data_IF_246825163929
#
_entry.id   IF_246825163929
#
_cell.length_a   1.000
_cell.length_b   1.000
_cell.length_c   1.000
_cell.angle_alpha   90.00
_cell.angle_beta   90.00
_cell.angle_gamma   90.00
#
_symmetry.space_group_name_H-M   'P 1'
#
loop_
_entity.id
_entity.type
_entity.pdbx_description
1 polymer ?
#
# COMPACT_ATOMS: atom_id res chain seq x y z
N UNK A 1 2.34 -12.16 -20.07
CA UNK A 1 3.04 -11.95 -21.12
C UNK A 1 4.51 -12.92 -20.78
N UNK A 2 5.21 -13.57 -21.59
CA UNK A 2 6.53 -14.22 -21.21
C UNK A 2 7.12 -13.32 -21.16
N UNK A 3 7.58 -12.61 -20.42
CA UNK A 3 9.18 -12.42 -20.11
C UNK A 3 10.39 -12.76 -20.48
N UNK A 4 9.86 -13.97 -19.76
CA UNK A 4 11.19 -14.73 -19.23
C UNK A 4 11.92 -16.16 -20.56
N UNK A 5 11.16 -15.21 -21.89
CA UNK A 5 12.05 -16.41 -22.82
C UNK A 5 13.25 -15.49 -24.00
N UNK A 6 14.44 -15.99 -23.55
CA UNK A 6 15.17 -15.74 -24.53
C UNK A 6 15.08 -15.87 -26.16
N UNK A 7 14.38 -16.43 -26.20
CA UNK A 7 14.10 -16.85 -27.18
C UNK A 7 13.56 -16.19 -28.33
N UNK A 8 12.39 -15.44 -27.65
CA UNK A 8 11.36 -14.23 -28.02
C UNK A 8 11.80 -13.38 -28.90
N UNK A 9 11.75 -13.01 -30.35
CA UNK A 9 11.61 -12.12 -31.23
C UNK A 9 11.17 -11.25 -31.06
N UNK A 10 11.16 -9.68 -30.81
CA UNK A 10 10.33 -8.57 -30.19
C UNK A 10 10.18 -8.18 -31.91
N UNK A 11 8.63 -7.84 -31.78
CA UNK A 11 8.69 -6.89 -33.00
C UNK A 11 9.46 -5.44 -33.01
N UNK A 12 9.88 -5.28 -34.47
CA UNK A 12 10.66 -4.13 -34.50
C UNK A 12 10.31 -3.09 -34.37
N UNK A 13 8.94 -2.60 -34.25
CA UNK A 13 8.80 -1.24 -33.25
C UNK A 13 9.14 -1.70 -31.99
N UNK A 14 8.68 -2.43 -31.14
CA UNK A 14 9.15 -2.45 -29.83
C UNK A 14 10.41 -2.37 -29.56
N UNK A 15 11.75 -2.82 -30.32
CA UNK A 15 12.94 -2.80 -30.36
C UNK A 15 13.44 -1.13 -30.59
N UNK A 16 12.34 -0.79 -31.81
CA UNK A 16 12.58 0.92 -32.05
C UNK A 16 12.21 1.65 -30.71
N UNK A 17 11.33 1.67 -29.97
CA UNK A 17 10.80 2.38 -28.91
C UNK A 17 11.49 2.16 -28.01
N UNK A 18 12.60 1.52 -27.77
CA UNK A 18 13.58 0.85 -26.45
C UNK A 18 14.73 1.92 -26.94
N UNK A 19 15.06 1.61 -28.16
CA UNK A 19 15.85 1.93 -28.49
C UNK A 19 16.45 4.00 -28.54
N UNK A 20 14.94 4.09 -28.80
CA UNK A 20 14.55 5.77 -29.18
C UNK A 20 14.96 6.90 -28.44
N UNK A 21 15.19 6.48 -27.11
CA UNK A 21 15.49 7.13 -25.86
C UNK A 21 16.93 7.06 -25.30
N UNK A 22 17.67 7.41 -25.65
CA UNK A 22 19.23 6.72 -25.00
C UNK A 22 19.52 7.66 -23.88
N UNK A 23 19.87 7.84 -22.83
CA UNK A 23 20.38 8.50 -22.24
C UNK A 23 21.98 8.90 -22.45
N UNK A 24 23.07 10.04 -22.22
CA UNK A 24 24.17 10.02 -21.97
C UNK A 24 24.69 11.42 -21.61
N UNK A 25 25.77 11.24 -21.12
CA UNK A 25 26.10 12.32 -20.18
C UNK A 25 27.47 12.79 -20.92
N UNK A 26 28.26 11.91 -21.90
CA UNK A 26 29.79 12.18 -22.17
C UNK A 26 29.24 11.94 -23.54
N UNK A 27 30.14 12.56 -24.60
CA UNK A 27 30.21 12.14 -25.77
C UNK A 27 30.05 10.53 -26.63
N UNK A 28 31.04 9.47 -25.91
CA UNK A 28 30.94 8.42 -25.79
C UNK A 28 30.21 7.34 -25.15
N UNK A 29 29.42 8.32 -23.72
CA UNK A 29 28.49 6.81 -23.18
C UNK A 29 27.14 6.75 -23.65
N UNK A 30 26.56 5.79 -22.57
CA UNK A 30 25.46 5.48 -23.04
C UNK A 30 24.72 4.45 -22.51
N UNK A 31 23.23 5.10 -22.17
CA UNK A 31 22.48 4.12 -21.03
C UNK A 31 20.88 4.11 -22.03
N UNK A 32 20.32 2.75 -21.57
CA UNK A 32 19.20 2.65 -22.18
C UNK A 32 18.50 1.46 -21.37
N UNK A 33 17.06 2.26 -20.60
CA UNK A 33 16.35 1.49 -20.11
C UNK A 33 15.24 0.50 -20.57
N UNK A 34 15.12 -0.36 -20.03
CA UNK A 34 13.70 -1.13 -20.70
C UNK A 34 13.11 -1.71 -18.78
N UNK A 35 11.69 -1.95 -19.08
CA UNK A 35 11.51 -2.68 -17.93
C UNK A 35 11.93 -3.68 -17.36
N UNK A 36 12.41 -4.92 -18.29
CA UNK A 36 13.02 -6.22 -17.22
C UNK A 36 14.74 -5.80 -17.67
N UNK A 37 15.19 -5.05 -18.35
CA UNK A 37 16.71 -4.96 -18.55
C UNK A 37 17.14 -3.87 -18.73
N UNK A 38 18.48 -3.26 -18.66
CA UNK A 38 19.01 -2.08 -19.10
C UNK A 38 20.63 -2.53 -19.54
N UNK A 39 20.97 -1.44 -20.45
CA UNK A 39 22.39 -1.03 -21.15
C UNK A 39 23.36 0.04 -20.64
N UNK A 40 24.29 -0.31 -19.95
CA UNK A 40 25.29 0.98 -19.18
C UNK A 40 26.06 0.71 -20.20
N UNK A 41 26.92 1.59 -21.17
CA UNK A 41 28.05 2.14 -21.45
C UNK A 41 28.52 2.94 -21.55
N UNK A 42 30.08 2.77 -20.73
CA UNK A 42 31.19 3.66 -20.15
C UNK A 42 32.24 3.30 -20.51
N UNK A 43 32.58 4.08 -21.80
CA UNK A 43 34.20 3.55 -21.66
C UNK A 43 35.15 4.37 -20.46
N UNK A 44 34.72 5.11 -19.60
CA UNK A 44 35.53 5.92 -18.97
C UNK A 44 35.32 5.02 -17.29
N UNK A 45 34.36 4.23 -17.29
CA UNK A 45 34.25 3.09 -15.90
C UNK A 45 33.80 4.15 -14.73
N UNK A 46 33.07 5.36 -14.79
CA UNK A 46 32.40 5.46 -13.87
C UNK A 46 30.79 5.85 -14.11
N UNK A 47 30.50 4.54 -13.98
CA UNK A 47 28.88 3.74 -13.70
C UNK A 47 28.57 4.03 -12.72
N UNK A 48 28.86 4.45 -11.35
CA UNK A 48 28.36 3.99 -9.83
C UNK A 48 27.63 4.65 -9.43
N UNK A 49 27.06 5.59 -10.21
CA UNK A 49 26.37 6.76 -9.56
C UNK A 49 25.16 5.91 -10.27
N UNK A 50 25.11 5.75 -11.73
CA UNK A 50 24.46 5.67 -12.80
C UNK A 50 23.60 4.14 -12.21
N UNK A 51 24.19 3.27 -12.07
CA UNK A 51 24.10 1.82 -11.43
C UNK A 51 22.94 2.07 -9.87
N UNK A 52 23.94 3.05 -9.16
CA UNK A 52 23.04 3.28 -7.72
C UNK A 52 21.88 3.80 -7.68
N UNK A 53 21.54 4.85 -9.14
CA UNK A 53 20.09 5.43 -9.35
C UNK A 53 19.73 4.22 -10.21
N UNK A 54 19.54 3.59 -11.03
CA UNK A 54 18.99 1.93 -11.45
C UNK A 54 18.24 0.74 -10.21
N UNK A 55 19.90 0.85 -9.31
CA UNK A 55 19.19 0.07 -7.96
C UNK A 55 17.95 0.49 -7.41
N UNK A 56 18.14 1.80 -7.03
CA UNK A 56 17.22 2.27 -5.71
C UNK A 56 16.29 2.39 -6.51
N UNK A 57 15.92 2.81 -8.05
CA UNK A 57 14.31 2.10 -8.50
C UNK A 57 13.74 0.96 -8.48
N UNK A 58 15.01 -0.34 -8.94
CA UNK A 58 14.44 -1.36 -8.87
C UNK A 58 14.16 -1.60 -7.40
N UNK A 59 14.78 -0.84 -6.32
CA UNK A 59 14.46 -1.17 -5.00
C UNK A 59 12.97 -0.69 -4.23
N UNK A 60 12.72 0.69 -5.22
CA UNK A 60 11.56 0.74 -4.95
C UNK A 60 10.21 0.03 -5.58
N UNK A 61 10.23 -0.58 -6.84
CA UNK A 61 9.57 -1.43 -7.26
C UNK A 61 9.03 -2.64 -6.62
N UNK A 62 10.39 -3.42 -6.00
CA UNK A 62 10.68 -4.38 -4.95
C UNK A 62 9.32 -4.17 -3.89
N UNK A 63 10.01 -2.91 -3.10
CA UNK A 63 9.33 -2.37 -1.88
C UNK A 63 7.75 -2.43 -2.23
N UNK A 64 7.48 -1.66 -3.02
CA UNK A 64 6.12 -1.41 -3.35
C UNK A 64 5.33 -2.67 -3.76
N UNK A 65 6.10 -3.77 -4.43
CA UNK A 65 5.13 -4.87 -4.61
C UNK A 65 5.00 -6.13 -3.34
N UNK A 66 6.17 -5.73 -2.59
CA UNK A 66 6.08 -6.28 -1.04
C UNK A 66 4.82 -5.80 -0.51
N UNK A 67 4.87 -4.38 -0.34
CA UNK A 67 3.59 -3.92 0.59
C UNK A 67 2.56 -4.23 -0.26
N UNK A 68 2.07 -4.02 -1.63
CA UNK A 68 0.81 -4.39 -2.10
C UNK A 68 0.53 -6.23 -1.51
N UNK A 69 1.67 -6.73 -1.35
CA UNK A 69 1.28 -8.57 -1.21
C UNK A 69 1.08 -8.90 0.16
N UNK A 70 2.01 -8.01 1.52
CA UNK A 70 1.60 -7.82 2.49
C UNK A 70 -0.07 -7.28 2.88
N UNK A 71 -0.35 -6.33 1.95
CA UNK A 71 -1.82 -5.55 2.30
C UNK A 71 -3.07 -6.51 1.62
N UNK A 72 -2.66 -6.90 0.49
CA UNK A 72 -3.62 -8.37 -0.13
C UNK A 72 -4.16 -9.52 1.08
N UNK A 73 -3.04 -9.68 1.77
CA UNK A 73 -3.07 -10.89 2.95
C UNK A 73 -3.74 -10.00 3.92
N UNK A 74 -3.56 -9.18 4.51
CA UNK A 74 -3.63 -8.50 5.45
C UNK A 74 -5.69 -8.17 5.69
N UNK A 75 -5.75 -7.89 4.35
CA UNK A 75 -7.41 -7.54 3.75
C UNK A 75 -8.20 -9.04 3.86
N UNK A 76 -7.51 -9.85 3.07
CA UNK A 76 -8.26 -11.35 2.93
C UNK A 76 -9.02 -11.99 4.50
N UNK A 77 -7.71 -11.65 5.46
CA UNK A 77 -8.17 -12.08 6.52
C UNK A 77 -8.58 -11.31 7.19
N UNK A 78 -8.77 -10.19 7.44
CA UNK A 78 -10.18 -8.87 7.54
C UNK A 78 -11.55 -9.61 7.33
N UNK A 79 -11.67 -9.53 5.77
CA UNK A 79 -12.50 -10.33 5.00
C UNK A 79 -13.35 -11.37 5.38
N UNK A 80 -12.38 -12.30 5.57
CA UNK A 80 -12.76 -13.56 6.58
C UNK A 80 -13.40 -13.79 7.63
N UNK A 81 -12.63 -12.68 8.81
CA UNK A 81 -13.08 -12.76 9.94
C UNK A 81 -14.29 -11.92 9.99
N UNK A 82 -14.62 -10.82 8.99
CA UNK A 82 -15.82 -10.35 8.87
C UNK A 82 -17.23 -11.08 8.37
N UNK A 83 -17.05 -12.26 7.49
CA UNK A 83 -17.93 -12.96 6.74
C UNK A 83 -18.27 -14.21 7.71
N UNK A 84 -17.37 -14.52 9.00
CA UNK A 84 -17.64 -15.38 10.06
C UNK A 84 -18.25 -14.64 11.19
N UNK A 85 -18.47 -13.49 11.35
CA UNK A 85 -18.72 -12.43 12.38
C UNK A 85 -20.48 -12.22 11.76
N UNK A 86 -20.25 -12.12 10.54
CA UNK A 86 -21.65 -11.51 10.17
C UNK A 86 -22.51 -13.21 9.85
N UNK A 87 -22.32 -14.40 9.56
CA UNK A 87 -22.38 -15.67 9.60
C UNK A 87 -22.50 -16.40 10.80
N UNK A 88 -21.71 -16.11 11.74
CA UNK A 88 -22.00 -16.63 13.25
C UNK A 88 -22.63 -15.81 14.11
N UNK A 89 -23.56 -15.60 14.67
CA UNK A 89 -24.05 -14.71 15.95
C UNK A 89 -23.30 -14.45 16.79
N UNK A 90 -22.24 -15.52 16.89
CA UNK A 90 -21.70 -15.60 18.43
C UNK A 90 -20.43 -15.57 18.49
N UNK A 91 -19.57 -14.86 18.17
CA UNK A 91 -17.75 -14.28 19.00
C UNK A 91 -17.63 -13.06 19.40
N UNK A 92 -17.23 -13.25 20.47
CA UNK A 92 -16.92 -11.95 20.82
C UNK A 92 -16.34 -10.34 20.59
N UNK A 93 -16.92 -9.20 20.50
CA UNK A 93 -16.25 -8.29 19.76
C UNK A 93 -14.89 -7.88 20.06
N UNK A 94 -14.60 -8.40 21.17
CA UNK A 94 -13.50 -8.72 22.10
C UNK A 94 -11.82 -8.66 20.95
N UNK A 95 -12.08 -9.63 20.37
CA UNK A 95 -11.07 -10.16 19.36
C UNK A 95 -11.17 -9.38 17.81
N UNK A 96 -11.99 -8.74 16.91
CA UNK A 96 -12.12 -7.74 16.17
C UNK A 96 -11.35 -6.41 16.67
N UNK A 97 -11.80 -6.02 17.86
CA UNK A 97 -11.56 -4.96 18.72
C UNK A 97 -9.85 -5.14 18.37
N UNK A 98 -9.24 -6.14 19.03
CA UNK A 98 -7.52 -6.27 18.51
C UNK A 98 -6.87 -6.03 17.82
N UNK A 99 -7.25 -7.12 16.63
CA UNK A 99 -6.90 -7.58 15.36
C UNK A 99 -7.15 -6.08 14.70
N UNK A 100 -8.23 -5.04 14.43
CA UNK A 100 -8.43 -4.25 14.18
C UNK A 100 -7.68 -3.06 14.67
N UNK A 101 -7.04 -3.36 16.00
CA UNK A 101 -5.44 -2.32 16.61
C UNK A 101 -4.51 -2.55 15.99
N UNK A 102 -3.89 -3.97 15.57
CA UNK A 102 -2.91 -4.98 14.82
C UNK A 102 -2.33 -3.96 13.49
N UNK A 103 -3.78 -4.13 12.83
CA UNK A 103 -4.06 -3.81 11.04
C UNK A 103 -3.63 -2.02 10.67
N UNK A 104 -4.75 -1.29 12.53
CA UNK A 104 -4.39 -0.19 12.21
C UNK A 104 -2.83 0.55 12.17
N UNK A 105 -2.01 -0.28 13.54
CA UNK A 105 -0.43 -0.20 13.53
C UNK A 105 0.24 -0.45 12.15
N UNK A 106 -0.19 -1.49 11.44
CA UNK A 106 0.27 -1.88 9.88
C UNK A 106 0.35 -0.71 9.09
N UNK A 107 -1.08 -0.41 8.95
CA UNK A 107 -1.23 1.04 8.07
C UNK A 107 -0.38 2.42 8.41
N UNK A 108 0.22 2.43 9.45
CA UNK A 108 0.68 3.32 10.08
C UNK A 108 2.30 3.36 9.53
N UNK A 109 2.58 1.92 9.79
CA UNK A 109 4.27 1.11 9.34
C UNK A 109 3.82 1.84 7.87
N UNK A 110 2.83 1.29 6.51
CA UNK A 110 3.12 1.39 5.42
C UNK A 110 2.96 2.49 4.84
N UNK A 111 1.82 3.66 5.68
CA UNK A 111 2.77 4.95 5.04
C UNK A 111 3.57 5.72 5.25
N UNK A 112 4.19 5.45 6.06
CA UNK A 112 5.49 6.35 6.43
C UNK A 112 6.56 5.22 5.26
N UNK A 113 6.56 3.39 5.47
CA UNK A 113 7.37 3.48 3.93
C UNK A 113 6.76 4.13 3.07
N UNK A 114 5.63 4.40 2.37
CA UNK A 114 5.36 5.27 0.92
C UNK A 114 5.85 6.25 0.80
N UNK A 115 5.92 7.20 2.00
CA UNK A 115 6.91 7.93 2.36
C UNK A 115 8.00 8.08 2.19
N UNK A 116 8.70 7.41 2.32
CA UNK A 116 10.39 7.20 2.61
C UNK A 116 10.60 6.34 0.65
N UNK A 117 9.50 5.78 0.32
CA UNK A 117 9.83 5.24 -1.12
C UNK A 117 9.87 6.85 -1.96
N UNK A 118 8.49 7.40 -1.65
CA UNK A 118 8.57 8.54 -2.56
C UNK A 118 9.77 10.02 -2.16
N UNK A 119 10.11 9.87 -0.98
CA UNK A 119 11.30 11.25 -0.21
C UNK A 119 12.34 10.36 -1.18
N UNK A 120 12.95 9.08 -1.72
CA UNK A 120 14.40 8.67 -1.81
C UNK A 120 14.82 9.29 -3.14
N UNK A 121 14.15 9.66 -3.91
CA UNK A 121 14.69 10.49 -5.40
C UNK A 121 15.22 11.82 -4.80
N UNK A 122 14.80 12.15 -3.38
CA UNK A 122 15.57 14.07 -2.71
C UNK A 122 16.79 13.64 -2.47
N UNK A 123 17.84 12.29 -2.31
CA UNK A 123 18.85 11.98 -2.33
C UNK A 123 19.93 12.34 -3.29
N UNK A 124 18.63 12.79 -4.90
CA UNK A 124 20.11 12.24 -5.93
C UNK A 124 20.78 13.67 -6.03
N UNK A 125 22.01 13.35 -6.38
CA UNK A 125 22.78 14.34 -6.43
C UNK A 125 23.39 15.30 -7.60
N UNK A 126 22.63 15.03 -8.42
CA UNK A 126 22.77 15.87 -9.69
C UNK A 126 21.60 15.55 -11.02
N UNK A 127 21.33 16.50 -11.62
CA UNK A 127 20.36 16.86 -12.36
C UNK A 127 20.55 15.58 -13.76
N UNK A 128 21.48 15.21 -14.19
CA UNK A 128 21.26 13.43 -14.94
C UNK A 128 21.14 12.33 -14.49
N UNK A 129 21.05 12.50 -13.26
CA UNK A 129 20.57 10.94 -12.50
C UNK A 129 19.40 11.11 -11.91
N UNK A 130 18.96 12.64 -11.85
CA UNK A 130 17.53 12.60 -11.52
C UNK A 130 16.73 12.51 -12.64
N UNK A 131 17.16 12.69 -13.98
CA UNK A 131 16.57 12.43 -15.13
C UNK A 131 16.30 10.85 -15.23
N UNK A 132 17.33 10.19 -15.17
CA UNK A 132 17.27 8.92 -15.23
C UNK A 132 16.55 8.21 -14.38
N UNK A 133 16.44 8.91 -12.88
CA UNK A 133 15.25 8.49 -12.24
C UNK A 133 14.04 8.82 -12.75
N UNK A 134 13.56 9.48 -12.96
CA UNK A 134 12.54 10.11 -13.16
C UNK A 134 11.69 9.47 -14.51
N UNK A 135 12.88 8.80 -15.40
CA UNK A 135 12.43 7.80 -16.51
C UNK A 135 12.16 6.80 -16.32
N UNK A 136 12.92 5.99 -14.95
CA UNK A 136 12.69 4.31 -14.32
C UNK A 136 11.51 4.85 -13.37
N UNK A 137 11.12 5.66 -12.98
CA UNK A 137 9.87 5.67 -12.21
C UNK A 137 8.83 6.12 -12.64
N UNK A 138 8.83 6.86 -13.89
CA UNK A 138 7.54 6.21 -15.11
C UNK A 138 7.91 4.74 -15.74
N UNK A 139 8.76 4.42 -16.19
CA UNK A 139 8.58 2.84 -16.84
C UNK A 139 8.47 1.96 -15.63
N UNK A 140 8.38 1.95 -14.21
CA UNK A 140 8.05 1.32 -13.31
C UNK A 140 6.63 1.93 -12.97
N UNK A 141 6.39 2.86 -13.54
CA UNK A 141 5.03 3.37 -12.83
C UNK A 141 4.94 2.85 -11.39
N UNK A 142 5.83 3.71 -10.75
CA UNK A 142 5.95 3.72 -9.01
C UNK A 142 4.77 4.95 -8.70
N UNK A 143 4.42 5.68 -9.50
CA UNK A 143 3.46 7.19 -8.84
C UNK A 143 2.06 5.83 -8.74
N UNK A 144 1.36 4.93 -9.72
CA UNK A 144 0.47 4.28 -9.88
C UNK A 144 0.28 3.40 -9.08
N UNK A 145 1.82 2.60 -8.30
CA UNK A 145 1.51 1.84 -7.39
C UNK A 145 1.92 2.58 -6.24
N UNK A 146 2.14 3.09 -6.23
CA UNK A 146 2.01 4.21 -4.58
C UNK A 146 0.47 4.81 -4.30
N UNK A 147 -0.22 5.06 -5.62
CA UNK A 147 -1.43 5.99 -5.31
C UNK A 147 -2.30 4.22 -5.10
N UNK A 148 -1.87 3.37 -5.75
CA UNK A 148 -2.69 2.08 -5.87
C UNK A 148 -3.11 1.53 -4.11
N UNK A 149 -1.87 1.83 -3.80
CA UNK A 149 -1.49 1.07 -2.10
C UNK A 149 -2.11 2.01 -1.30
N UNK A 150 -2.01 3.35 -1.32
CA UNK A 150 -2.98 4.69 -0.37
C UNK A 150 -4.27 4.26 -0.48
N UNK A 151 -4.91 4.05 -1.88
CA UNK A 151 -6.32 3.97 -1.67
C UNK A 151 -6.81 2.76 -1.27
N UNK A 152 -6.39 1.41 -1.21
CA UNK A 152 -6.92 0.71 -0.61
C UNK A 152 -5.85 0.99 1.09
N UNK A 153 -5.11 1.32 1.69
CA UNK A 153 -5.47 1.81 2.96
C UNK A 153 -6.48 2.71 3.29
N UNK A 154 -6.70 3.54 2.22
CA UNK A 154 -7.86 4.40 2.82
C UNK A 154 -9.39 3.70 3.12
N UNK A 155 -10.07 2.69 1.92
CA UNK A 155 -10.73 1.61 2.14
C UNK A 155 -10.96 1.18 3.73
N UNK A 156 -9.44 0.44 3.69
CA UNK A 156 -9.43 -0.31 5.02
C UNK A 156 -9.72 0.55 6.34
N UNK A 157 -9.41 2.02 6.16
CA UNK A 157 -9.94 2.70 7.30
C UNK A 157 -10.96 2.87 7.50
N UNK A 158 -11.49 3.20 6.27
CA UNK A 158 -13.34 3.05 6.02
C UNK A 158 -14.00 2.35 7.08
N UNK A 159 -13.67 0.94 6.48
CA UNK A 159 -14.41 -0.68 7.16
C UNK A 159 -14.04 -0.36 8.48
N UNK A 160 -13.07 0.17 8.92
CA UNK A 160 -12.45 -0.24 10.26
C UNK A 160 -13.81 1.31 11.00
N UNK A 161 -13.82 2.30 10.18
CA UNK A 161 -14.36 3.37 10.98
C UNK A 161 -16.10 2.87 10.98
N UNK A 162 -16.58 2.72 10.31
CA UNK A 162 -17.94 1.55 10.06
C UNK A 162 -18.20 0.34 10.91
N UNK A 163 -17.38 -0.40 10.90
CA UNK A 163 -17.55 -1.91 11.89
C UNK A 163 -17.21 -1.26 13.11
N UNK A 164 -16.45 -0.04 13.42
CA UNK A 164 -16.43 0.70 15.15
C UNK A 164 -17.69 1.79 15.32
N UNK A 165 -18.20 1.91 14.18
CA UNK A 165 -19.72 2.98 14.67
C UNK A 165 -20.78 2.16 14.97
N UNK A 166 -21.18 0.61 14.15
CA UNK A 166 -22.19 -0.39 14.23
C UNK A 166 -21.74 -0.98 16.21
N UNK A 167 -20.64 -0.86 16.45
CA UNK A 167 -20.44 -1.49 17.87
C UNK A 167 -20.36 0.12 19.17
N UNK A 168 -20.66 0.88 18.81
CA UNK A 168 -20.74 1.96 19.45
C UNK A 168 -21.95 2.55 19.65
N UNK A 169 -23.13 2.35 18.15
CA UNK A 169 -24.62 2.42 18.30
C UNK A 169 -25.14 0.85 18.90
N UNK A 170 -24.29 -0.18 18.90
CA UNK A 170 -25.13 -1.15 20.04
C UNK A 170 -24.73 -0.78 20.79
N UNK A 171 -23.46 -0.20 21.65
CA UNK A 171 -23.57 -0.15 22.94
C UNK A 171 -24.31 1.06 23.49
N UNK A 172 -24.65 2.35 22.62
CA UNK A 172 -25.21 3.05 22.71
C UNK A 172 -27.12 2.30 23.33
N UNK A 173 -27.12 1.35 22.36
CA UNK A 173 -28.63 1.17 22.56
C UNK A 173 -28.83 0.22 23.32
N UNK A 174 -27.62 -0.83 24.49
CA UNK A 174 -27.57 -1.20 25.62
C UNK A 174 -27.50 -0.36 26.41
N UNK A 175 -26.95 0.39 26.74
CA UNK A 175 -26.86 1.63 27.60
C UNK A 175 -28.44 2.68 27.76
N UNK A 176 -29.01 2.52 26.54
CA UNK A 176 -30.60 2.84 26.39
C UNK A 176 -31.60 2.18 27.20
N UNK A 177 -31.23 0.69 26.95
CA UNK A 177 -32.21 -0.42 27.17
C UNK A 177 -31.94 -0.62 28.99
N UNK A 178 -30.05 -0.66 29.27
CA UNK A 178 -30.23 -0.54 30.65
C UNK A 178 -30.73 1.13 31.66
N UNK A 179 -30.64 2.28 31.03
CA UNK A 179 -31.56 2.81 31.70
C UNK A 179 -32.70 2.95 31.55
N UNK A 180 -33.23 2.59 30.28
CA UNK A 180 -35.10 2.29 30.54
C UNK A 180 -35.76 0.99 31.27
N UNK A 181 -34.79 -0.05 31.77
CA UNK A 181 -34.82 -0.85 32.84
C UNK A 181 -34.68 -0.46 34.23
N UNK A 182 -33.70 0.37 34.50
CA UNK A 182 -33.53 1.12 36.00
C UNK A 182 -34.53 2.26 36.06
N UNK A 183 -35.05 2.86 35.25
CA UNK A 183 -36.34 3.58 35.10
C UNK A 183 -37.67 2.91 35.83
N UNK A 184 -37.44 1.92 35.25
CA UNK A 184 -39.08 0.92 34.95
C UNK A 184 -39.23 0.20 36.16
N UNK A 185 -38.08 -0.39 36.74
CA UNK A 185 -38.15 -0.53 38.68
C UNK A 185 -38.42 0.37 39.15
N UNK A 186 -37.18 1.37 39.50
CA UNK A 186 -38.03 2.61 40.31
C UNK A 186 -39.45 3.08 40.38
N UNK A 187 -40.09 3.19 38.90
CA UNK A 187 -41.56 3.55 38.98
C UNK A 187 -42.10 2.16 39.28
N UNK A 188 -42.04 1.19 39.05
CA UNK A 188 -42.44 0.13 39.66
C UNK A 188 -42.50 0.03 41.24
N UNK A 189 -41.23 0.30 42.01
CA UNK A 189 -41.03 0.25 42.99
C UNK A 189 -41.69 1.68 43.53
N UNK A 190 -41.84 2.66 43.15
CA UNK A 190 -43.10 3.81 43.71
C UNK A 190 -44.39 3.61 43.72
N UNK A 191 -44.63 2.91 42.74
CA UNK A 191 -46.09 2.25 42.74
C UNK A 191 -46.52 1.49 43.65
N UNK A 192 -45.88 0.73 44.25
CA UNK A 192 -45.44 -0.47 45.33
C UNK A 192 -45.54 0.14 46.73
N UNK A 193 -45.42 1.41 46.54
CA UNK A 193 -45.29 2.14 48.25
C UNK A 193 -43.97 1.74 48.72
N UNK A 194 -43.21 1.12 48.46
CA UNK A 194 -41.66 0.65 49.03
C UNK A 194 -40.59 1.79 48.75
N UNK A 195 -40.88 2.74 48.64
CA UNK A 195 -40.39 4.74 48.89
C UNK A 195 -41.34 5.32 49.59
#
# INVERSE_FOLDING_TARGET
>A
LQGDNPALRYHPSQIKTTIDNPFSYMENDLAIFDIDRCIIFDPSRDYEDLLLVTELANYQVLLLSTLDKVLDHELDVVEDDLRRIFSRRRKPFKALGRKVGELKKLRVDMIFLLENIENASKIIGDYYLAQIHAHLSNLFKLSDWSTSIRNRLEALEDIYNTARSDINESMVLYLELFLALIFGLEFVFFLLGLG
#
